data_IF_679133918461
#
_entry.id   IF_679133918461
#
_cell.length_a   1.000
_cell.length_b   1.000
_cell.length_c   1.000
_cell.angle_alpha   90.00
_cell.angle_beta   90.00
_cell.angle_gamma   90.00
#
_symmetry.space_group_name_H-M   'P 1'
#
loop_
_entity.id
_entity.type
_entity.pdbx_description
1 polymer ?
#
# COMPACT_ATOMS: atom_id res chain seq x y z
N UNK A 1 16.60 -67.69 9.30
CA UNK A 1 17.11 -66.70 8.01
C UNK A 1 16.03 -65.39 7.49
N UNK A 2 17.15 -64.76 7.15
CA UNK A 2 16.93 -63.41 7.61
C UNK A 2 15.47 -62.78 6.38
N UNK A 3 14.61 -61.79 7.23
CA UNK A 3 13.39 -61.30 6.77
C UNK A 3 13.94 -59.95 6.37
N UNK A 4 13.67 -59.33 5.01
CA UNK A 4 13.73 -58.06 4.36
C UNK A 4 13.71 -56.77 5.54
N UNK A 5 15.00 -56.06 5.05
CA UNK A 5 14.69 -54.93 5.84
C UNK A 5 15.30 -53.81 4.67
N UNK A 6 14.78 -53.90 3.53
CA UNK A 6 15.33 -52.78 2.30
C UNK A 6 14.08 -52.64 1.86
N UNK A 7 12.93 -52.36 2.33
CA UNK A 7 11.93 -51.55 2.24
C UNK A 7 11.42 -50.02 2.39
N UNK A 8 12.16 -50.17 3.64
CA UNK A 8 11.65 -49.02 4.31
C UNK A 8 12.28 -47.75 4.28
N UNK A 9 13.41 -47.68 3.73
CA UNK A 9 14.63 -46.15 3.37
C UNK A 9 13.95 -45.67 2.02
N UNK A 10 13.17 -46.33 0.94
CA UNK A 10 13.10 -45.71 -0.42
C UNK A 10 11.38 -44.80 0.17
N UNK A 11 10.98 -45.26 0.77
CA UNK A 11 9.62 -44.42 1.02
C UNK A 11 9.78 -43.22 2.23
N UNK A 12 10.67 -42.91 2.97
CA UNK A 12 10.96 -42.04 3.87
C UNK A 12 11.60 -40.94 3.12
N UNK A 13 12.30 -40.99 2.18
CA UNK A 13 12.86 -40.16 0.58
C UNK A 13 12.35 -39.51 0.15
N UNK A 14 10.81 -40.13 0.15
CA UNK A 14 9.45 -40.30 -0.97
C UNK A 14 8.45 -38.83 -0.24
N UNK A 15 8.38 -38.90 1.37
CA UNK A 15 7.61 -38.16 1.98
C UNK A 15 7.98 -37.34 2.35
N UNK A 16 9.29 -37.01 2.51
CA UNK A 16 10.52 -35.37 2.84
C UNK A 16 10.05 -34.69 1.79
N UNK A 17 10.80 -35.42 0.05
CA UNK A 17 10.30 -34.47 -0.77
C UNK A 17 8.70 -33.77 -1.30
N UNK A 18 7.29 -34.34 -0.33
CA UNK A 18 6.89 -33.86 -0.98
C UNK A 18 6.38 -32.96 0.14
N UNK A 19 6.86 -32.87 1.68
CA UNK A 19 6.89 -32.09 2.57
C UNK A 19 7.56 -30.95 2.51
N UNK A 20 8.55 -30.89 1.76
CA UNK A 20 9.49 -29.54 1.20
C UNK A 20 9.26 -28.68 0.31
N UNK A 21 7.81 -28.97 0.05
CA UNK A 21 7.26 -28.22 -1.42
C UNK A 21 5.85 -27.14 -0.75
N UNK A 22 5.90 -27.68 0.64
CA UNK A 22 4.50 -26.81 1.11
C UNK A 22 4.74 -26.07 2.62
N UNK A 23 5.58 -25.14 2.31
CA UNK A 23 6.00 -24.42 3.62
C UNK A 23 6.59 -23.16 2.80
N UNK A 24 5.98 -22.78 1.41
CA UNK A 24 5.95 -20.79 1.02
C UNK A 24 4.41 -21.12 1.98
N UNK A 25 4.27 -20.01 3.22
CA UNK A 25 3.04 -20.02 3.57
C UNK A 25 2.78 -18.67 3.13
N UNK A 26 2.29 -18.45 2.07
CA UNK A 26 2.15 -17.21 1.43
C UNK A 26 0.87 -16.73 2.00
N UNK A 27 1.03 -15.39 3.07
CA UNK A 27 0.56 -14.66 3.28
C UNK A 27 -0.80 -14.71 2.16
N UNK A 28 -1.96 -14.30 3.09
CA UNK A 28 -3.09 -14.30 1.81
C UNK A 28 -3.14 -13.20 1.46
N UNK A 29 -3.05 -12.41 0.26
CA UNK A 29 -2.90 -11.25 -0.18
C UNK A 29 -4.33 -10.92 -1.14
N UNK A 30 -4.81 -10.41 -0.22
CA UNK A 30 -6.62 -10.27 -0.30
C UNK A 30 -6.60 -8.71 -1.26
N UNK A 31 -6.04 -7.90 -0.56
CA UNK A 31 -6.22 -6.33 -1.53
C UNK A 31 -4.93 -5.74 -1.90
N UNK A 32 -4.97 -4.79 -2.44
CA UNK A 32 -3.86 -3.73 -3.54
C UNK A 32 -3.00 -2.95 -1.98
N UNK A 33 -3.09 -2.65 -0.86
CA UNK A 33 -2.59 -1.93 -0.33
C UNK A 33 -2.80 -1.98 1.35
N UNK A 34 -3.54 -2.66 1.91
CA UNK A 34 -3.22 -3.51 3.39
C UNK A 34 -2.40 -4.57 3.61
N UNK A 35 -3.33 -5.67 2.32
CA UNK A 35 -2.54 -6.97 2.90
C UNK A 35 -1.11 -6.86 2.08
N UNK A 36 -0.91 -5.50 0.97
CA UNK A 36 0.64 -5.78 0.42
C UNK A 36 1.88 -4.53 1.47
N UNK A 37 1.16 -3.73 1.90
CA UNK A 37 1.91 -2.82 2.64
C UNK A 37 2.73 -3.38 4.06
N UNK A 38 1.83 -4.11 4.64
CA UNK A 38 2.37 -4.83 6.14
C UNK A 38 3.11 -5.73 5.46
N UNK A 39 3.34 -6.34 4.25
CA UNK A 39 4.16 -7.56 3.89
C UNK A 39 5.59 -7.23 3.28
N UNK A 40 5.19 -6.02 2.47
CA UNK A 40 6.45 -5.15 1.80
C UNK A 40 7.46 -4.97 2.92
N UNK A 41 7.07 -4.42 4.31
CA UNK A 41 7.91 -3.75 5.69
C UNK A 41 8.17 -5.05 6.35
N UNK A 42 7.01 -6.69 6.65
CA UNK A 42 7.24 -7.15 7.94
C UNK A 42 8.27 -8.30 8.00
N UNK A 43 8.72 -8.83 7.01
CA UNK A 43 9.75 -10.01 7.08
C UNK A 43 11.03 -10.09 8.43
N UNK A 44 11.39 -8.46 8.50
CA UNK A 44 12.77 -8.57 9.06
C UNK A 44 12.57 -7.55 10.08
N UNK A 45 11.62 -7.11 10.35
CA UNK A 45 10.97 -6.25 11.81
C UNK A 45 11.06 -6.82 12.75
N UNK A 46 11.95 -6.65 13.99
CA UNK A 46 11.98 -7.47 15.36
C UNK A 46 11.16 -6.39 15.94
N UNK A 47 9.88 -5.74 16.35
CA UNK A 47 9.51 -5.59 16.76
C UNK A 47 10.37 -4.87 18.50
N UNK A 48 11.03 -4.05 18.52
CA UNK A 48 11.64 -3.53 20.13
C UNK A 48 10.37 -2.98 21.00
N UNK A 49 10.08 -3.98 21.38
CA UNK A 49 8.66 -3.66 21.94
C UNK A 49 9.16 -3.36 23.85
N UNK A 50 10.41 -3.03 23.64
CA UNK A 50 11.12 -2.25 24.79
C UNK A 50 11.55 -0.41 24.74
N UNK A 51 11.24 0.04 23.35
CA UNK A 51 11.03 1.20 23.02
C UNK A 51 9.66 1.93 23.14
N UNK A 52 9.30 2.45 24.49
CA UNK A 52 8.56 3.41 24.25
C UNK A 52 9.12 4.82 23.41
N UNK A 53 8.76 4.86 21.90
CA UNK A 53 8.94 6.20 21.58
C UNK A 53 8.06 6.90 22.17
N UNK A 54 8.59 8.20 22.85
CA UNK A 54 7.80 8.92 23.31
C UNK A 54 6.96 9.88 22.40
N UNK A 55 5.57 10.27 22.69
CA UNK A 55 4.62 11.17 21.19
C UNK A 55 5.70 11.92 21.06
N UNK A 56 6.55 12.36 22.08
CA UNK A 56 8.08 13.56 21.72
C UNK A 56 8.69 13.68 20.50
N UNK A 57 8.83 12.03 20.11
CA UNK A 57 10.52 12.09 19.83
C UNK A 57 9.27 11.88 18.38
N UNK A 58 8.86 11.98 18.13
CA UNK A 58 7.81 11.82 16.69
C UNK A 58 7.61 12.92 15.43
N UNK A 59 8.79 12.94 14.66
CA UNK A 59 8.50 14.32 13.58
C UNK A 59 6.91 15.24 13.38
N UNK A 60 7.35 16.34 13.15
CA UNK A 60 5.68 17.13 13.09
C UNK A 60 4.79 16.48 12.34
N UNK A 61 5.21 16.23 10.58
CA UNK A 61 4.47 15.67 10.03
C UNK A 61 3.68 14.42 10.19
N UNK A 62 4.52 13.48 10.99
CA UNK A 62 4.00 11.96 11.47
C UNK A 62 2.92 12.42 12.33
N UNK A 63 3.05 13.11 13.45
CA UNK A 63 1.91 13.52 14.34
C UNK A 63 0.75 13.94 13.54
N UNK A 64 1.12 14.78 12.78
CA UNK A 64 -0.36 15.21 11.95
C UNK A 64 -1.11 14.45 11.21
N UNK A 65 -0.42 13.37 10.17
CA UNK A 65 -0.43 12.17 9.19
C UNK A 65 -1.55 11.37 10.70
N UNK A 66 -0.94 11.31 11.83
CA UNK A 66 -1.65 10.71 13.00
C UNK A 66 -3.11 11.49 13.62
N UNK A 67 -3.28 12.52 13.50
CA UNK A 67 -3.93 13.15 13.82
C UNK A 67 -5.19 12.98 13.04
N UNK A 68 -4.90 13.57 11.43
CA UNK A 68 -5.77 13.30 10.24
C UNK A 68 -6.19 11.51 10.68
N UNK A 69 -5.62 10.45 10.33
CA UNK A 69 -6.13 9.69 10.33
C UNK A 69 -7.32 9.20 11.56
N UNK A 70 -6.68 9.77 12.53
CA UNK A 70 -7.96 9.95 13.65
C UNK A 70 -9.24 10.42 13.42
N UNK A 71 -9.01 11.64 12.75
CA UNK A 71 -10.27 12.49 12.20
C UNK A 71 -10.72 12.04 11.29
N UNK A 72 -9.98 11.06 10.28
CA UNK A 72 -10.99 10.58 9.29
C UNK A 72 -11.57 8.81 10.21
N UNK A 73 -11.32 8.43 10.74
CA UNK A 73 -11.97 7.14 11.41
C UNK A 73 -13.29 7.72 12.27
N UNK A 74 -12.82 9.13 12.75
CA UNK A 74 -14.12 9.86 13.83
C UNK A 74 -15.10 10.15 12.88
N UNK A 75 -14.97 10.38 11.72
CA UNK A 75 -15.74 10.69 10.48
C UNK A 75 -16.15 9.38 9.75
N UNK A 76 -16.08 8.56 10.06
CA UNK A 76 -16.20 7.35 9.54
C UNK A 76 -15.98 7.09 7.39
N UNK A 77 -14.99 7.61 7.28
CA UNK A 77 -14.30 7.83 6.22
C UNK A 77 -13.03 6.76 6.13
N UNK A 78 -13.05 5.58 5.08
CA UNK A 78 -12.93 4.67 4.55
C UNK A 78 -11.14 4.91 3.81
N UNK A 79 -10.55 4.78 4.14
CA UNK A 79 -9.21 5.25 2.68
C UNK A 79 -8.28 4.25 2.43
N UNK A 80 -8.42 3.03 3.40
CA UNK A 80 -7.27 2.34 3.02
C UNK A 80 -7.72 0.62 2.30
N UNK A 81 -8.69 0.67 1.71
CA UNK A 81 -8.89 0.15 0.67
C UNK A 81 -9.83 0.68 -0.33
N UNK A 82 -11.11 0.94 -0.45
CA UNK A 82 -12.00 1.47 -1.17
C UNK A 82 -12.36 3.28 -1.17
N UNK A 83 -11.53 4.17 -1.46
CA UNK A 83 -11.52 5.38 -1.28
C UNK A 83 -12.06 5.93 -2.48
N UNK A 84 -11.88 5.44 -3.32
CA UNK A 84 -12.98 5.74 -4.46
C UNK A 84 -14.13 5.64 -4.44
N UNK A 85 -14.39 4.51 -3.88
CA UNK A 85 -15.97 4.15 -3.33
C UNK A 85 -16.38 5.46 -2.33
N UNK A 86 -15.38 5.45 -1.24
CA UNK A 86 -15.74 6.45 -0.37
C UNK A 86 -15.85 8.04 -0.99
N UNK A 87 -15.07 8.44 -1.66
CA UNK A 87 -15.19 9.80 -2.42
C UNK A 87 -15.88 10.16 -3.38
N UNK A 88 -16.83 8.92 -4.01
CA UNK A 88 -17.72 8.91 -4.46
C UNK A 88 -18.99 9.86 -4.43
N UNK A 89 -19.38 9.80 -2.92
CA UNK A 89 -20.16 10.54 -1.77
C UNK A 89 -19.73 12.44 -1.80
N UNK A 90 -19.96 12.93 -2.60
CA UNK A 90 -19.71 14.08 -2.69
C UNK A 90 -19.36 14.83 -1.37
N UNK A 91 -20.74 14.81 0.02
CA UNK A 91 -21.03 15.02 1.33
C UNK A 91 -19.19 14.48 2.14
N UNK A 92 -18.67 13.51 1.55
CA UNK A 92 -17.80 12.63 1.89
C UNK A 92 -16.75 13.30 1.31
N UNK A 93 -16.61 13.20 0.19
CA UNK A 93 -15.58 14.11 -0.49
C UNK A 93 -14.91 15.39 -0.47
N UNK A 94 -16.19 16.25 0.25
CA UNK A 94 -16.02 17.74 0.52
C UNK A 94 -15.46 17.85 2.15
N UNK A 95 -15.95 16.39 2.68
CA UNK A 95 -15.68 16.47 4.28
C UNK A 95 -14.25 16.02 4.42
N UNK A 96 -13.29 15.20 3.37
CA UNK A 96 -12.19 14.53 3.32
C UNK A 96 -11.31 15.92 3.38
N UNK A 97 -11.69 16.37 2.47
CA UNK A 97 -10.90 17.51 1.59
C UNK A 97 -10.96 18.66 3.00
N UNK A 98 -11.94 18.77 4.02
CA UNK A 98 -11.96 19.94 4.99
C UNK A 98 -10.67 19.64 6.11
N UNK A 99 -11.03 18.22 6.21
CA UNK A 99 -10.19 17.46 7.11
C UNK A 99 -8.67 17.96 6.97
N UNK A 100 -8.49 17.65 5.59
CA UNK A 100 -7.10 17.42 4.98
C UNK A 100 -6.54 19.17 5.01
N UNK A 101 -7.64 19.94 4.52
CA UNK A 101 -7.15 21.62 4.74
C UNK A 101 -7.09 21.96 6.01
N UNK A 102 -7.66 21.12 7.40
CA UNK A 102 -7.24 21.88 8.45
C UNK A 102 -5.62 21.35 8.54
N UNK A 103 -5.56 19.77 8.68
CA UNK A 103 -4.32 19.27 8.80
C UNK A 103 -3.56 20.07 8.34
N UNK A 104 -3.53 20.65 6.97
CA UNK A 104 -2.25 21.69 6.08
C UNK A 104 -1.87 22.81 6.77
N UNK A 105 -2.78 23.14 7.70
CA UNK A 105 -2.80 24.59 8.45
C UNK A 105 -1.60 24.41 9.18
N UNK A 106 -1.82 23.17 10.29
CA UNK A 106 -0.62 22.39 11.01
C UNK A 106 0.60 22.43 10.38
N UNK A 107 0.53 21.79 9.58
CA UNK A 107 1.75 21.03 8.47
C UNK A 107 2.31 22.74 8.14
N UNK A 108 1.88 23.23 7.98
CA UNK A 108 2.88 24.73 7.78
C UNK A 108 3.73 25.40 8.46
N UNK A 109 2.84 24.90 10.13
CA UNK A 109 4.03 25.08 11.31
C UNK A 109 5.21 24.19 11.62
N UNK A 110 5.41 23.55 10.80
CA UNK A 110 6.62 22.58 11.13
C UNK A 110 7.71 22.90 10.74
N UNK A 111 8.91 22.09 11.09
CA UNK A 111 10.19 22.95 10.89
C UNK A 111 10.31 22.30 9.39
N UNK A 112 10.68 23.46 8.22
CA UNK A 112 11.15 23.14 6.51
C UNK A 112 11.31 22.24 6.18
N UNK A 113 12.62 21.68 7.43
CA UNK A 113 13.47 20.40 6.69
C UNK A 113 12.41 19.43 6.82
N UNK A 114 11.22 19.24 7.94
CA UNK A 114 10.45 17.92 7.92
C UNK A 114 9.72 17.85 7.14
N UNK A 115 8.90 19.26 6.55
CA UNK A 115 7.62 19.09 5.72
C UNK A 115 7.78 18.36 4.07
N UNK A 116 9.72 18.41 3.75
CA UNK A 116 9.53 17.99 2.35
C UNK A 116 9.42 16.23 2.30
N UNK A 117 8.96 15.64 3.45
CA UNK A 117 8.60 14.27 3.16
C UNK A 117 7.06 13.98 4.04
N UNK A 118 6.26 14.53 3.62
CA UNK A 118 4.62 14.58 3.84
C UNK A 118 4.30 12.89 4.34
N UNK A 119 4.14 12.40 5.44
CA UNK A 119 3.26 11.11 5.63
C UNK A 119 2.47 11.01 4.12
N UNK A 120 2.23 9.09 4.07
CA UNK A 120 1.46 8.85 3.12
C UNK A 120 0.01 9.09 3.05
N UNK A 121 -0.37 9.21 4.11
CA UNK A 121 -2.16 9.68 4.10
C UNK A 121 -2.19 11.31 4.08
N UNK A 122 -0.42 12.42 3.81
CA UNK A 122 -0.98 13.57 3.37
C UNK A 122 -0.78 13.10 2.10
N UNK A 123 -0.01 12.72 1.30
CA UNK A 123 0.40 12.42 0.08
C UNK A 123 -0.90 11.77 -0.95
N UNK A 124 -1.46 11.34 0.05
CA UNK A 124 -2.54 10.53 -0.62
C UNK A 124 -3.99 11.73 -0.75
N UNK A 125 -4.35 12.25 0.71
CA UNK A 125 -4.90 13.32 0.35
C UNK A 125 -5.04 14.63 -0.55
N UNK A 126 -3.68 14.64 -0.90
CA UNK A 126 -2.89 16.15 -1.43
C UNK A 126 -3.33 15.96 -3.03
N UNK A 127 -3.14 14.86 -3.71
CA UNK A 127 -3.28 14.13 -4.52
C UNK A 127 -4.86 14.47 -5.30
N UNK A 128 -5.61 13.92 -4.32
CA UNK A 128 -7.11 14.28 -4.39
C UNK A 128 -7.83 15.55 -4.39
N UNK A 129 -7.40 15.80 -3.13
CA UNK A 129 -7.96 17.78 -2.21
C UNK A 129 -7.60 18.48 -3.32
N UNK A 130 -6.30 18.93 -3.76
CA UNK A 130 -5.43 19.81 -4.26
C UNK A 130 -5.38 19.23 -5.79
N UNK A 131 -4.23 18.26 -5.63
CA UNK A 131 -3.46 18.08 -7.08
C UNK A 131 -4.22 17.76 -8.60
N UNK A 132 -4.93 17.13 -7.67
CA UNK A 132 -5.90 16.39 -9.10
C UNK A 132 -7.69 16.81 -8.62
N UNK A 133 -7.87 17.74 -8.16
CA UNK A 133 -9.39 17.72 -7.79
C UNK A 133 -10.24 17.70 -8.78
N UNK A 134 -9.87 18.68 -9.67
CA UNK A 134 -10.65 19.09 -10.42
C UNK A 134 -11.16 17.90 -11.85
N UNK A 135 -10.45 16.86 -11.78
CA UNK A 135 -10.02 15.62 -12.40
C UNK A 135 -11.06 14.66 -11.64
N UNK A 136 -10.72 14.14 -10.34
CA UNK A 136 -11.28 13.47 -9.66
C UNK A 136 -12.80 13.89 -9.18
N UNK A 137 -13.46 14.94 -8.88
CA UNK A 137 -14.74 15.53 -9.08
C UNK A 137 -15.56 15.22 -10.41
N UNK A 138 -14.74 15.55 -11.44
CA UNK A 138 -15.13 15.28 -13.04
C UNK A 138 -15.69 13.58 -13.06
N UNK A 139 -14.92 12.60 -12.51
CA UNK A 139 -14.46 11.35 -12.98
C UNK A 139 -14.62 10.92 -12.35
N UNK A 140 -15.33 10.40 -10.73
CA UNK A 140 -15.18 10.11 -9.61
C UNK A 140 -16.56 9.02 -9.49
N UNK A 141 -17.53 9.13 -9.91
CA UNK A 141 -18.61 8.26 -10.03
C UNK A 141 -17.93 6.62 -11.04
N UNK A 142 -17.42 7.67 -12.06
CA UNK A 142 -16.84 6.54 -13.15
C UNK A 142 -15.38 5.41 -12.45
N UNK A 143 -14.61 6.45 -11.78
CA UNK A 143 -13.28 5.63 -11.35
C UNK A 143 -14.05 4.92 -10.46
N UNK A 144 -15.17 5.04 -9.30
CA UNK A 144 -15.79 4.32 -8.27
C UNK A 144 -16.16 3.07 -8.82
N UNK A 145 -17.33 3.47 -9.86
CA UNK A 145 -17.91 2.16 -10.58
C UNK A 145 -16.88 1.59 -11.37
N UNK A 146 -15.37 1.55 -11.95
CA UNK A 146 -14.62 1.10 -12.53
C UNK A 146 -14.11 0.37 -11.32
N UNK A 147 -13.35 0.81 -10.44
CA UNK A 147 -12.63 0.15 -9.20
C UNK A 147 -13.91 -0.86 -8.81
N UNK A 148 -15.18 -0.76 -8.38
CA UNK A 148 -15.88 -1.88 -7.61
C UNK A 148 -15.86 -2.85 -8.93
N UNK A 149 -16.15 -2.67 -10.10
CA UNK A 149 -16.24 -3.54 -10.96
C UNK A 149 -14.95 -5.08 -11.56
N UNK A 150 -13.80 -4.07 -11.54
CA UNK A 150 -12.45 -4.56 -11.86
C UNK A 150 -11.64 -4.76 -10.77
N UNK A 151 -11.72 -4.40 -9.65
CA UNK A 151 -10.47 -4.60 -9.02
C UNK A 151 -10.27 -6.02 -8.43
N UNK A 152 -11.97 -7.03 -8.47
CA UNK A 152 -11.51 -8.52 -8.57
C UNK A 152 -11.33 -8.74 -9.34
N UNK A 153 -11.26 -8.05 -10.64
CA UNK A 153 -11.20 -9.27 -11.59
C UNK A 153 -9.99 -9.39 -11.85
N UNK A 154 -9.46 -7.69 -12.15
CA UNK A 154 -7.73 -7.24 -12.01
C UNK A 154 -6.89 -8.32 -10.69
N UNK A 155 -7.11 -8.48 -9.78
CA UNK A 155 -6.36 -9.01 -8.61
C UNK A 155 -6.54 -10.83 -9.01
N UNK A 156 -7.95 -11.40 -9.54
CA UNK A 156 -7.58 -12.30 -9.79
C UNK A 156 -6.80 -12.76 -11.27
N UNK A 157 -6.81 -11.79 -11.75
CA UNK A 157 -5.97 -11.91 -13.07
C UNK A 157 -4.36 -12.18 -12.56
N UNK A 158 -3.96 -11.21 -12.00
CA UNK A 158 -2.66 -10.94 -11.14
C UNK A 158 -2.34 -11.94 -10.08
N UNK A 159 -3.17 -12.72 -9.41
CA UNK A 159 -2.95 -14.05 -8.52
C UNK A 159 -2.87 -15.15 -9.03
N UNK A 160 -2.74 -14.94 -10.90
CA UNK A 160 -2.66 -16.67 -11.56
C UNK A 160 -0.92 -16.70 -11.29
N UNK A 161 -0.69 -18.06 -11.36
CA UNK A 161 0.77 -18.24 -10.96
C UNK A 161 1.56 -18.07 -12.05
N UNK A 162 1.42 -17.88 -12.94
CA UNK A 162 2.02 -17.43 -14.35
C UNK A 162 2.66 -15.74 -14.13
N UNK A 163 2.42 -15.19 -13.12
CA UNK A 163 2.48 -14.28 -13.21
C UNK A 163 2.97 -13.68 -12.36
N UNK A 164 3.11 -14.35 -10.85
CA UNK A 164 3.62 -14.10 -9.40
C UNK A 164 4.66 -14.81 -9.81
N UNK A 165 4.70 -16.21 -10.56
CA UNK A 165 6.31 -16.55 -10.48
C UNK A 165 6.99 -15.94 -11.25
N UNK A 166 7.41 -14.81 -11.70
CA UNK A 166 8.10 -13.51 -11.79
C UNK A 166 8.95 -13.21 -11.09
N UNK A 167 8.33 -13.30 -9.84
CA UNK A 167 8.74 -12.74 -8.78
C UNK A 167 9.85 -14.00 -7.91
N UNK A 168 9.78 -15.11 -8.46
CA UNK A 168 10.33 -16.83 -7.51
C UNK A 168 9.35 -16.64 -6.37
N UNK A 169 9.77 -16.99 -5.05
CA UNK A 169 9.36 -17.33 -3.87
C UNK A 169 9.76 -16.54 -2.76
N UNK A 170 10.16 -15.29 -2.83
CA UNK A 170 9.38 -14.50 -1.84
C UNK A 170 8.82 -13.60 -1.47
N UNK A 171 8.55 -13.70 -0.73
CA UNK A 171 6.83 -13.25 0.16
C UNK A 171 6.68 -11.44 -0.40
N UNK A 172 7.89 -10.94 -0.30
CA UNK A 172 7.91 -9.37 -0.53
C UNK A 172 7.74 -9.00 -1.97
N UNK A 173 8.37 -9.99 -2.71
CA UNK A 173 8.45 -9.67 -4.41
C UNK A 173 7.18 -10.33 -4.76
N UNK A 174 6.63 -11.21 -4.58
CA UNK A 174 5.23 -11.65 -4.72
C UNK A 174 4.21 -10.82 -4.55
N UNK A 175 4.24 -10.20 -3.34
CA UNK A 175 3.40 -9.07 -2.56
C UNK A 175 3.00 -7.79 -3.72
N UNK A 176 4.46 -7.00 -4.20
CA UNK A 176 4.78 -6.30 -4.73
C UNK A 176 4.47 -6.44 -6.22
N UNK A 177 4.77 -7.53 -6.85
CA UNK A 177 4.26 -7.87 -8.40
C UNK A 177 2.68 -8.30 -8.57
N UNK A 178 1.89 -8.68 -7.47
CA UNK A 178 0.26 -8.56 -7.22
C UNK A 178 -0.51 -6.93 -7.47
N UNK A 179 0.45 -6.39 -6.08
CA UNK A 179 -0.08 -4.89 -6.13
C UNK A 179 0.19 -4.10 -7.55
N UNK A 180 1.56 -4.21 -8.28
CA UNK A 180 1.70 -3.33 -9.39
C UNK A 180 0.57 -3.91 -10.35
N UNK A 181 0.69 -5.09 -10.47
CA UNK A 181 -0.50 -5.76 -11.14
C UNK A 181 -1.68 -5.24 -11.29
N UNK A 182 -2.04 -5.48 -10.49
CA UNK A 182 -3.40 -5.25 -10.05
C UNK A 182 -3.53 -3.44 -10.43
N UNK A 183 -2.25 -2.81 -9.85
CA UNK A 183 -3.12 -1.14 -10.08
C UNK A 183 -2.80 -0.82 -11.52
N UNK A 184 -1.89 -1.72 -12.18
CA UNK A 184 -1.78 -1.43 -13.84
C UNK A 184 -2.67 -1.83 -14.55
N UNK A 185 -3.25 -2.85 -14.19
CA UNK A 185 -4.60 -3.04 -14.31
C UNK A 185 -5.77 -2.15 -14.33
N UNK A 186 -6.04 -1.80 -13.02
CA UNK A 186 -6.95 -0.52 -12.53
C UNK A 186 -6.37 0.81 -13.16
N UNK A 187 -5.56 0.67 -13.36
CA UNK A 187 -5.20 2.72 -13.80
C UNK A 187 -5.62 2.39 -15.58
N UNK A 188 -5.21 1.36 -16.27
CA UNK A 188 -5.62 1.22 -17.44
C UNK A 188 -7.47 1.51 -17.65
N UNK A 189 -8.15 0.87 -16.66
CA UNK A 189 -9.54 0.40 -16.66
C UNK A 189 -10.15 1.79 -16.58
N UNK A 190 -8.99 2.54 -15.42
CA UNK A 190 -9.85 4.05 -15.28
C UNK A 190 -9.81 5.12 -16.20
N UNK A 191 -8.53 5.05 -16.88
CA UNK A 191 -8.45 6.43 -18.30
C UNK A 191 -9.11 5.80 -18.67
N UNK A 192 -9.91 5.05 -19.07
CA UNK A 192 -11.63 4.89 -20.20
C UNK A 192 -12.03 5.54 -19.57
N UNK A 193 -12.78 6.22 -18.32
CA UNK A 193 -13.37 7.45 -17.91
C UNK A 193 -13.63 8.96 -18.65
N UNK A 194 -12.11 9.16 -19.40
CA UNK A 194 -12.41 10.31 -19.94
C UNK A 194 -11.17 10.49 -20.80
N UNK A 195 -10.73 11.28 -21.32
CA UNK A 195 -9.87 11.66 -22.26
C UNK A 195 -8.91 12.31 -21.30
N UNK A 196 -8.96 12.59 -20.85
CA UNK A 196 -7.78 13.47 -19.78
C UNK A 196 -6.40 12.64 -19.54
N UNK A 197 -5.37 13.17 -19.81
CA UNK A 197 -4.07 12.42 -19.38
C UNK A 197 -3.78 12.26 -18.24
N UNK A 198 -4.71 13.72 -17.44
CA UNK A 198 -4.21 12.67 -15.58
C UNK A 198 -4.88 11.67 -14.99
N UNK A 199 -6.00 10.97 -15.78
CA UNK A 199 -6.87 10.22 -15.77
C UNK A 199 -5.52 8.68 -16.03
N UNK A 200 -4.67 9.03 -16.45
CA UNK A 200 -3.93 7.71 -16.75
C UNK A 200 -3.38 7.63 -15.83
N UNK A 201 -2.98 8.28 -14.93
CA UNK A 201 -1.88 7.81 -13.55
C UNK A 201 -2.68 8.19 -12.12
N UNK A 202 -3.71 8.85 -12.77
CA UNK A 202 -3.94 8.91 -11.03
C UNK A 202 -4.53 7.29 -10.03
N UNK A 203 -4.86 6.34 -10.80
CA UNK A 203 -4.92 5.25 -9.75
C UNK A 203 -3.55 4.40 -9.24
N UNK A 204 -2.31 4.74 -9.97
CA UNK A 204 -1.38 4.78 -9.71
C UNK A 204 -1.06 5.23 -8.65
N UNK A 205 -0.57 6.50 -8.35
CA UNK A 205 -0.56 7.55 -7.43
C UNK A 205 -1.31 7.09 -6.44
N UNK A 206 -2.08 7.00 -6.77
CA UNK A 206 -3.34 6.45 -5.29
C UNK A 206 -3.18 5.01 -4.74
N UNK A 207 -2.53 4.10 -5.59
CA UNK A 207 -2.06 2.74 -4.98
C UNK A 207 -0.93 2.93 -4.30
N UNK A 208 0.18 3.92 -4.68
CA UNK A 208 1.80 4.06 -4.48
C UNK A 208 1.49 4.58 -2.95
N UNK A 209 0.43 5.50 -3.03
CA UNK A 209 0.56 6.50 -1.96
C UNK A 209 -0.45 5.75 -0.75
N UNK A 210 -0.90 4.63 -1.02
CA UNK A 210 -1.76 3.99 -0.07
C UNK A 210 -1.24 2.37 0.23
N UNK A 211 -0.21 1.81 -0.55
CA UNK A 211 1.11 0.94 -0.44
C UNK A 211 2.30 1.43 0.57
N UNK A 212 2.46 2.84 0.55
CA UNK A 212 3.14 3.26 1.49
C UNK A 212 2.52 3.67 3.01
N UNK A 213 1.26 3.65 2.93
CA UNK A 213 0.92 4.22 4.02
C UNK A 213 0.42 3.11 4.64
N UNK A 214 -0.04 1.66 4.21
CA UNK A 214 0.40 0.40 4.63
C UNK A 214 1.49 -0.08 5.29
N UNK A 215 2.91 0.72 5.03
CA UNK A 215 4.46 0.31 5.06
C UNK A 215 4.61 1.22 6.11
N UNK A 216 3.98 2.77 6.11
CA UNK A 216 4.61 3.09 7.61
C UNK A 216 3.62 2.91 8.62
N UNK A 217 2.20 2.35 8.49
CA UNK A 217 1.19 1.75 9.54
C UNK A 217 2.03 0.45 9.94
N UNK A 218 3.10 0.09 9.30
CA UNK A 218 3.84 -1.57 9.91
C UNK A 218 4.88 -1.43 10.76
N UNK A 219 5.36 0.40 10.28
CA UNK A 219 6.65 0.60 10.81
C UNK A 219 6.32 0.86 12.11
N UNK A 220 5.42 2.20 12.20
CA UNK A 220 4.90 2.91 13.48
C UNK A 220 5.15 2.38 14.78
N UNK A 221 5.48 0.86 15.01
CA UNK A 221 5.66 0.64 16.17
C UNK A 221 6.80 0.00 16.51
N UNK A 222 7.38 0.43 17.77
CA UNK A 222 8.56 0.16 18.53
C UNK A 222 9.92 -0.31 17.15
N UNK A 223 10.02 0.24 16.06
CA UNK A 223 11.28 -0.20 15.40
C UNK A 223 12.21 1.05 15.17
N UNK A 224 12.98 1.32 15.11
CA UNK A 224 14.00 2.36 15.10
C UNK A 224 14.24 2.89 13.66
N UNK A 225 14.34 4.14 13.44
CA UNK A 225 14.73 5.07 12.36
C UNK A 225 15.51 4.05 11.19
N UNK A 226 16.33 3.69 11.84
CA UNK A 226 17.47 2.74 11.05
C UNK A 226 16.94 1.56 10.38
N UNK A 227 16.11 0.64 11.39
CA UNK A 227 15.06 -0.58 10.85
C UNK A 227 14.08 -0.02 9.47
N UNK A 228 13.90 0.78 10.11
CA UNK A 228 12.52 1.34 8.89
C UNK A 228 13.49 1.47 8.04
N UNK A 229 14.00 2.00 7.68
CA UNK A 229 14.96 2.81 6.76
C UNK A 229 15.66 1.60 5.75
N UNK A 230 16.19 0.72 6.45
CA UNK A 230 16.70 -1.13 5.79
C UNK A 230 15.09 -1.64 5.61
N UNK A 231 14.36 -1.70 6.49
CA UNK A 231 12.81 -2.35 5.87
C UNK A 231 12.76 -1.46 4.56
N UNK A 232 12.39 -0.38 4.05
CA UNK A 232 12.15 0.73 3.04
C UNK A 232 12.70 -0.24 1.63
N UNK A 233 14.23 0.31 2.08
CA UNK A 233 15.34 -0.16 0.92
C UNK A 233 15.24 -1.72 0.69
N UNK A 234 14.43 -2.78 1.85
CA UNK A 234 14.33 -3.90 1.01
C UNK A 234 13.64 -3.74 -0.06
N UNK A 235 12.25 -2.98 0.41
CA UNK A 235 10.96 -2.75 -0.81
C UNK A 235 11.57 -3.26 -2.21
N UNK A 236 10.38 -4.13 -2.58
CA UNK A 236 11.04 -4.32 -4.23
C UNK A 236 11.20 -3.08 -5.54
N UNK A 237 11.99 -2.71 -5.87
CA UNK A 237 11.91 -2.07 -7.11
C UNK A 237 10.91 -1.16 -7.73
N UNK A 238 9.94 -1.90 -8.06
CA UNK A 238 8.97 -1.57 -8.89
C UNK A 238 7.74 -1.06 -7.42
N UNK A 239 7.36 -1.57 -6.67
CA UNK A 239 6.63 -0.92 -5.65
C UNK A 239 7.38 0.30 -4.82
N UNK A 240 8.71 0.37 -4.89
CA UNK A 240 9.34 1.54 -4.45
C UNK A 240 9.24 2.79 -5.13
N UNK A 241 9.25 2.51 -6.03
CA UNK A 241 9.37 3.61 -7.56
C UNK A 241 8.17 4.12 -7.31
N UNK A 242 7.12 3.42 -7.42
CA UNK A 242 5.48 3.50 -7.28
C UNK A 242 4.91 4.35 -6.25
N UNK A 243 6.04 4.07 -4.73
CA UNK A 243 5.21 5.11 -3.30
C UNK A 243 6.31 6.48 -3.84
N UNK A 244 7.62 6.32 -4.39
CA UNK A 244 8.08 7.26 -4.96
C UNK A 244 7.55 8.52 -5.78
N UNK A 245 7.19 7.88 -6.82
CA UNK A 245 5.91 8.98 -7.74
C UNK A 245 4.94 9.18 -7.13
N UNK A 246 4.44 8.59 -6.06
CA UNK A 246 2.97 9.17 -5.84
C UNK A 246 2.91 9.90 -4.78
N UNK A 247 4.80 10.66 -3.96
CA UNK A 247 5.14 11.18 -3.15
C UNK A 247 4.99 12.73 -3.97
N UNK A 248 5.95 11.94 -5.41
CA UNK A 248 6.36 13.71 -6.14
C UNK A 248 4.99 14.07 -6.69
N UNK A 249 3.66 13.32 -7.45
CA UNK A 249 2.97 13.22 -7.65
C UNK A 249 2.04 14.26 -6.74
N UNK A 250 2.26 14.45 -5.61
CA UNK A 250 1.39 15.20 -4.11
C UNK A 250 2.45 16.82 -4.11
N UNK A 251 3.51 16.51 -4.60
CA UNK A 251 4.27 17.61 -4.60
C UNK A 251 3.86 18.35 -6.15
N UNK A 252 3.19 17.97 -6.76
CA UNK A 252 3.01 18.62 -8.42
C UNK A 252 4.13 18.24 -9.07
N UNK A 253 5.17 17.27 -8.94
CA UNK A 253 5.85 16.63 -9.78
C UNK A 253 5.52 15.36 -10.25
N UNK A 254 5.59 15.60 -11.79
CA UNK A 254 4.45 14.92 -12.69
C UNK A 254 6.24 14.32 -13.89
#
# INVERSE_FOLDING_TARGET
MTKNSKLSIGFIIFINLVCVFHKASFAKINHLTYDTGHILASEDLKPNRDISLSIEDINCPTNIGRDLERKLQENNIEYKGTLLETLKNVTKYMEVCRIYNESMRSLLQCPKEEVQAPTAIIALLKIFCDVKRDVTMSHIECMANVERIFLEKCQKGCLRKEVLKLGGSDSREISCIFAYCSTICLSNQISECGRSEDLKDIYYYLSGASMLLGVETALRHGVSPVQMLEAYNKIPFKCRKMMEKSVAASMGQF
#
